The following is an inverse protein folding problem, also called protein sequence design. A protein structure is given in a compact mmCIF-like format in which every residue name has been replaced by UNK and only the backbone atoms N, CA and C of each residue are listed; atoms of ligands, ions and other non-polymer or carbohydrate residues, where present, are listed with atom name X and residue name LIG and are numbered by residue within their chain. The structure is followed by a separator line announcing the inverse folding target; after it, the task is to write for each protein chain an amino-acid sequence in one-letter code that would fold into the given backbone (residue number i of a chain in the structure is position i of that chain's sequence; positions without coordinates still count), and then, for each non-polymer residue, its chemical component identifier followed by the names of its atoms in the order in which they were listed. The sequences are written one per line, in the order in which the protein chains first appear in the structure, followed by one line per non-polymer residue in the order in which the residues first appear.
data_IF_008216468628
#
_entry.id   IF_008216468628
#
_cell.length_a   1.000
_cell.length_b   1.000
_cell.length_c   1.000
_cell.angle_alpha   90.00
_cell.angle_beta   90.00
_cell.angle_gamma   90.00
#
_symmetry.space_group_name_H-M   'P 1'
#
loop_
_entity.id
_entity.type
_entity.pdbx_description
1 polymer ?
#
# COMPACT_ATOMS: atom_id res chain seq x y z
N UNK A 1 1.17 -20.12 6.55
CA UNK A 1 0.55 -18.49 6.62
C UNK A 1 0.32 -17.49 5.28
N UNK A 2 -1.22 -17.34 5.19
CA UNK A 2 -1.62 -16.83 4.12
C UNK A 2 -1.03 -15.36 4.28
N UNK A 3 -1.11 -14.74 3.16
CA UNK A 3 -1.27 -13.00 3.06
C UNK A 3 -1.69 -12.23 4.02
N UNK A 4 -3.04 -12.39 4.06
CA UNK A 4 -4.09 -12.00 5.03
C UNK A 4 -3.06 -12.28 6.30
N UNK A 5 -3.31 -12.91 6.49
CA UNK A 5 -3.14 -13.42 8.08
C UNK A 5 -1.46 -12.61 8.54
N UNK A 6 -0.25 -12.69 7.43
CA UNK A 6 0.81 -11.95 7.63
C UNK A 6 0.91 -10.30 7.62
N UNK A 7 -0.13 -10.06 6.92
CA UNK A 7 -0.37 -8.04 7.13
C UNK A 7 -0.55 -8.09 8.74
N UNK A 8 -0.04 -6.65 9.20
CA UNK A 8 -0.03 -5.93 9.76
C UNK A 8 -1.24 -5.72 10.67
N UNK A 9 -1.45 -5.80 11.94
CA UNK A 9 -3.42 -5.85 12.18
C UNK A 9 -4.13 -4.45 11.77
N UNK A 10 -3.22 -3.35 11.79
CA UNK A 10 -4.21 -2.17 11.49
C UNK A 10 -4.43 -2.04 9.83
N UNK A 11 -3.47 -3.17 9.06
CA UNK A 11 -4.26 -3.24 7.79
C UNK A 11 -5.33 -4.18 7.63
N UNK A 12 -5.19 -5.20 8.02
CA UNK A 12 -6.17 -6.22 8.69
C UNK A 12 -7.44 -5.37 9.03
N UNK A 13 -7.64 -4.62 9.98
CA UNK A 13 -8.40 -3.66 10.52
C UNK A 13 -8.90 -2.83 9.30
N UNK A 14 -8.13 -2.24 8.54
CA UNK A 14 -8.43 -1.62 7.40
C UNK A 14 -9.57 -2.03 6.53
N UNK A 15 -8.65 -3.43 6.17
CA UNK A 15 -9.62 -4.42 4.95
C UNK A 15 -11.48 -4.68 6.05
N UNK A 16 -11.35 -4.88 7.01
CA UNK A 16 -12.69 -5.08 7.40
C UNK A 16 -13.86 -3.92 7.65
N UNK A 17 -12.97 -2.27 7.94
CA UNK A 17 -13.32 -1.54 8.00
C UNK A 17 -14.41 -1.03 6.42
N UNK A 18 -13.26 -1.32 5.59
CA UNK A 18 -13.75 -1.43 4.04
C UNK A 18 -14.73 -2.76 3.37
N UNK A 19 -14.82 -2.88 4.67
CA UNK A 19 -15.59 -4.86 4.20
C UNK A 19 -16.06 -5.62 2.99
N UNK A 20 -14.27 -6.02 2.73
CA UNK A 20 -14.27 -6.48 1.73
C UNK A 20 -13.65 -7.81 2.32
N UNK A 21 -14.50 -9.01 1.81
CA UNK A 21 -14.62 -10.37 1.82
C UNK A 21 -13.81 -11.23 1.59
N UNK A 22 -12.64 -10.97 0.88
CA UNK A 22 -11.78 -11.32 0.29
C UNK A 22 -10.92 -10.60 0.01
N UNK A 23 -9.14 -11.46 -0.21
CA UNK A 23 -8.48 -10.10 -0.94
C UNK A 23 -8.74 -10.66 -2.42
N UNK A 24 -8.44 -9.43 -3.49
CA UNK A 24 -8.07 -10.27 -5.02
C UNK A 24 -6.97 -10.81 -5.56
N UNK A 25 -6.86 -11.73 -6.42
CA UNK A 25 -5.90 -12.58 -6.96
C UNK A 25 -4.78 -11.72 -6.80
N UNK A 26 -4.77 -10.65 -7.38
CA UNK A 26 -3.52 -9.10 -7.86
C UNK A 26 -3.12 -9.24 -6.56
N UNK A 27 -4.01 -8.94 -5.30
CA UNK A 27 -3.54 -8.51 -3.82
C UNK A 27 -2.47 -9.97 -3.04
N UNK A 28 -3.63 -11.16 -3.23
CA UNK A 28 -2.59 -12.13 -2.63
C UNK A 28 -1.18 -12.76 -3.51
N UNK A 29 -1.10 -12.70 -4.55
CA UNK A 29 0.01 -12.69 -5.30
C UNK A 29 1.40 -11.56 -5.13
N UNK A 30 0.54 -10.67 -4.76
CA UNK A 30 2.03 -9.09 -4.85
C UNK A 30 2.48 -9.34 -3.68
N UNK A 31 1.49 -9.84 -2.08
CA UNK A 31 1.86 -10.20 -1.24
C UNK A 31 2.82 -11.31 -0.76
N UNK A 32 2.26 -12.25 -1.63
CA UNK A 32 3.84 -12.92 -1.39
C UNK A 32 4.81 -12.75 -1.99
N UNK A 33 4.79 -12.29 -3.32
CA UNK A 33 5.85 -11.93 -3.72
C UNK A 33 6.90 -11.26 -3.16
N UNK A 34 6.21 -9.88 -2.69
CA UNK A 34 6.60 -8.72 -1.81
C UNK A 34 7.80 -9.21 -0.20
N UNK A 35 6.47 -10.34 0.54
CA UNK A 35 6.73 -10.80 1.62
C UNK A 35 7.98 -11.82 1.74
N UNK A 36 8.11 -12.37 0.72
CA UNK A 36 9.28 -13.95 1.00
C UNK A 36 9.98 -13.92 -0.43
N UNK A 37 10.32 -12.48 -1.21
CA UNK A 37 11.45 -12.13 -1.88
C UNK A 37 11.84 -11.11 -1.95
N UNK A 38 13.24 -10.96 -2.55
CA UNK A 38 13.82 -9.43 -2.60
C UNK A 38 13.92 -9.35 -4.01
N UNK A 39 12.90 -9.71 -4.74
CA UNK A 39 13.20 -8.94 -6.05
C UNK A 39 12.42 -7.80 -6.39
N UNK A 40 12.48 -7.18 -8.01
CA UNK A 40 11.90 -6.32 -7.82
C UNK A 40 10.16 -6.89 -8.70
N UNK A 41 9.35 -6.52 -8.53
CA UNK A 41 8.08 -6.75 -8.91
C UNK A 41 7.12 -5.80 -9.61
N UNK A 42 6.42 -6.59 -10.36
CA UNK A 42 5.72 -5.54 -11.64
C UNK A 42 4.32 -6.28 -11.69
N UNK A 43 3.34 -5.22 -11.23
CA UNK A 43 1.75 -5.75 -11.19
C UNK A 43 1.04 -5.38 -12.28
N UNK A 44 0.75 -6.12 -12.76
CA UNK A 44 -0.15 -6.08 -14.21
C UNK A 44 -1.67 -6.20 -13.86
N UNK A 45 -2.49 -5.58 -13.72
CA UNK A 45 -3.96 -5.56 -13.97
C UNK A 45 -4.58 -4.70 -14.06
N UNK A 46 -6.46 -5.10 -14.30
CA UNK A 46 -6.89 -3.89 -15.01
C UNK A 46 -6.67 -2.42 -13.90
N UNK A 47 -7.54 -1.30 -14.19
CA UNK A 47 -7.47 -0.44 -13.08
C UNK A 47 -8.21 -0.37 -11.97
N UNK A 48 -9.25 -1.51 -11.82
CA UNK A 48 -10.14 -1.57 -11.01
C UNK A 48 -9.83 -2.82 -10.09
N UNK A 49 -8.68 -3.01 -10.29
CA UNK A 49 -8.12 -4.81 -9.54
C UNK A 49 -7.57 -4.22 -8.26
N UNK A 50 -7.52 -3.31 -7.37
CA UNK A 50 -6.50 -2.89 -6.33
C UNK A 50 -5.33 -3.04 -5.93
N UNK A 51 -4.27 -2.19 -7.07
CA UNK A 51 -3.09 -2.93 -7.45
C UNK A 51 -2.53 -2.22 -6.14
N UNK A 52 -3.01 -1.01 -5.63
CA UNK A 52 -2.09 -0.07 -5.29
C UNK A 52 -2.33 -0.44 -3.77
N UNK A 53 -3.50 -1.21 -3.05
CA UNK A 53 -3.68 -1.69 -2.14
C UNK A 53 -2.81 -3.09 -2.19
N UNK A 54 -2.72 -3.76 -3.29
CA UNK A 54 -1.80 -4.92 -3.32
C UNK A 54 -0.45 -4.73 -3.14
N UNK A 55 0.13 -3.68 -3.18
CA UNK A 55 1.51 -2.96 -3.37
C UNK A 55 1.74 -2.80 -1.73
N UNK A 56 0.60 -1.32 -1.27
CA UNK A 56 1.23 -0.88 0.24
C UNK A 56 0.75 -2.00 0.86
N UNK A 57 -0.08 -2.57 1.09
CA UNK A 57 -0.52 -3.84 2.10
C UNK A 57 0.50 -4.40 2.88
N UNK A 58 1.29 -5.19 2.06
CA UNK A 58 2.77 -5.43 2.77
C UNK A 58 3.67 -4.60 2.22
N UNK A 59 4.02 -3.63 2.10
CA UNK A 59 4.89 -2.11 2.47
C UNK A 59 4.58 -1.82 3.28
N UNK A 60 3.58 -1.54 3.76
CA UNK A 60 3.31 -0.92 5.28
C UNK A 60 3.15 -2.03 6.34
N UNK A 61 2.89 -3.35 6.31
CA UNK A 61 3.24 -3.94 7.52
C UNK A 61 4.91 -4.47 7.61
N UNK A 62 5.89 -4.64 6.41
CA UNK A 62 6.85 -4.56 6.74
C UNK A 62 7.53 -3.42 7.42
N UNK A 63 6.96 -1.78 7.46
CA UNK A 63 7.35 -0.87 7.66
C UNK A 63 6.93 -0.62 9.02
N UNK A 64 5.67 -1.41 9.89
CA UNK A 64 5.04 -1.69 10.80
C UNK A 64 6.36 -2.68 11.82
N UNK A 65 6.62 -3.16 11.36
CA UNK A 65 7.58 -4.09 12.21
C UNK A 65 9.36 -3.45 12.16
N UNK A 66 9.58 -2.96 10.68
CA UNK A 66 11.17 -2.48 10.65
C UNK A 66 11.02 -1.20 10.45
N UNK A 67 10.51 0.11 11.02
CA UNK A 67 10.42 1.39 10.46
C UNK A 67 11.78 1.83 9.98
N UNK A 68 11.64 2.20 8.51
CA UNK A 68 12.68 2.94 7.95
C UNK A 68 13.37 4.55 8.60
N UNK A 69 14.40 4.74 8.37
CA UNK A 69 15.32 5.57 9.50
C UNK A 69 14.69 6.96 8.62
N UNK A 70 14.20 6.76 7.03
CA UNK A 70 14.28 8.25 6.36
C UNK A 70 13.23 7.97 5.56
N UNK A 71 13.19 8.10 4.11
CA UNK A 71 12.31 8.06 3.03
C UNK A 71 12.03 6.15 3.27
N UNK A 72 10.99 5.67 3.00
CA UNK A 72 11.06 3.97 3.06
C UNK A 72 10.16 3.99 1.86
N UNK A 73 9.49 4.69 1.01
CA UNK A 73 8.85 4.29 -0.06
C UNK A 73 8.54 5.51 -0.73
N UNK A 74 9.07 5.51 -2.28
CA UNK A 74 8.34 6.72 -3.24
C UNK A 74 7.17 6.23 -3.89
N UNK A 75 6.25 6.92 -4.18
CA UNK A 75 4.83 6.30 -5.07
C UNK A 75 5.17 7.50 -6.69
N UNK A 76 5.40 6.88 -7.46
CA UNK A 76 5.09 7.81 -8.69
C UNK A 76 3.99 7.52 -9.34
N UNK A 77 2.78 8.70 -9.80
CA UNK A 77 1.98 8.37 -10.11
C UNK A 77 2.01 9.79 -11.47
N UNK A 78 1.26 8.85 -12.71
CA UNK A 78 1.78 9.95 -13.91
C UNK A 78 0.53 11.03 -13.69
N UNK A 79 -0.55 11.59 -13.13
CA UNK A 79 -1.34 12.44 -13.53
C UNK A 79 -1.77 13.07 -11.80
N UNK A 80 -1.89 13.92 -11.95
CA UNK A 80 -2.11 14.75 -10.45
C UNK A 80 -3.42 14.24 -9.71
N UNK A 81 -4.20 13.90 -10.88
CA UNK A 81 -5.62 13.64 -9.76
C UNK A 81 -5.54 12.28 -9.67
N UNK A 82 -4.82 11.72 -10.06
CA UNK A 82 -4.66 9.85 -9.88
C UNK A 82 -3.72 9.82 -8.72
N UNK A 83 -2.93 10.54 -8.02
CA UNK A 83 -2.02 10.83 -7.05
C UNK A 83 -2.89 11.50 -5.87
N UNK A 84 -3.72 12.66 -5.93
CA UNK A 84 -4.80 13.12 -5.05
C UNK A 84 -4.94 11.59 -4.80
N UNK A 85 -5.83 11.16 -5.61
CA UNK A 85 -6.97 10.05 -5.01
C UNK A 85 -5.45 8.63 -4.51
N UNK A 86 -4.45 8.52 -4.89
CA UNK A 86 -4.23 7.60 -4.33
C UNK A 86 -3.77 8.13 -2.46
N UNK A 87 -3.59 9.43 -2.67
CA UNK A 87 -2.94 10.06 -1.17
C UNK A 87 -3.95 10.10 -0.45
N UNK A 88 -5.27 10.06 -0.77
CA UNK A 88 -6.53 10.21 -0.17
C UNK A 88 -6.37 9.08 0.80
N UNK A 89 -6.68 7.71 -0.22
CA UNK A 89 -7.10 6.59 -0.09
C UNK A 89 -5.57 5.85 0.75
N UNK A 90 -4.45 6.32 0.68
CA UNK A 90 -3.53 5.71 1.72
C UNK A 90 -3.28 6.32 3.24
N UNK A 91 -3.70 7.84 3.03
CA UNK A 91 -3.55 8.63 4.18
C UNK A 91 -4.47 7.81 5.48
N UNK A 92 -5.08 7.67 5.49
CA UNK A 92 -5.70 7.39 6.46
C UNK A 92 -5.24 5.94 7.05
N UNK A 93 -5.06 4.62 6.12
CA UNK A 93 -4.14 3.55 6.81
C UNK A 93 -2.85 4.29 6.85
N UNK A 94 -2.38 5.02 6.22
CA UNK A 94 -0.43 5.32 7.75
C UNK A 94 -0.96 6.53 8.48
N UNK A 95 -1.79 6.54 8.95
CA UNK A 95 -2.09 7.86 9.84
C UNK A 95 -2.54 6.84 11.11
N UNK A 96 -3.21 5.86 10.96
CA UNK A 96 -3.36 4.23 11.64
C UNK A 96 -2.04 3.85 11.74
N UNK A 97 -0.98 3.57 11.44
CA UNK A 97 0.38 3.33 11.79
C UNK A 97 1.36 4.08 12.06
N UNK A 98 1.14 5.32 12.38
CA UNK A 98 1.97 6.45 12.48
C UNK A 98 3.03 6.83 11.22
N UNK A 99 2.44 6.38 10.00
CA UNK A 99 3.82 6.69 8.83
C UNK A 99 3.55 7.72 8.72
N UNK A 100 4.50 8.78 8.57
CA UNK A 100 4.27 10.15 7.58
C UNK A 100 4.28 9.78 6.22
N UNK A 101 3.01 10.47 5.48
CA UNK A 101 2.84 10.84 4.29
C UNK A 101 3.02 11.92 3.82
N UNK A 102 3.91 12.17 2.58
CA UNK A 102 4.37 13.53 2.26
C UNK A 102 3.73 13.46 0.34
N UNK A 103 2.85 13.96 -0.16
CA UNK A 103 2.79 14.35 -1.69
C UNK A 103 3.44 15.22 -2.45
N UNK A 104 3.48 15.24 -3.62
CA UNK A 104 4.12 16.08 -4.41
C UNK A 104 3.98 16.68 -5.75
N UNK A 105 3.26 17.23 -6.42
CA UNK A 105 3.37 17.44 -7.64
C UNK A 105 3.39 18.98 -7.87
N UNK A 106 3.48 19.82 -9.39
CA UNK A 106 3.54 20.57 -9.34
C UNK A 106 2.60 22.08 -8.90
N UNK A 107 1.30 21.70 -8.68
CA UNK A 107 0.31 22.60 -7.61
C UNK A 107 0.59 22.57 -6.44
N UNK A 108 1.30 21.30 -6.20
CA UNK A 108 1.57 21.28 -3.92
C UNK A 108 2.86 22.57 -4.21
N UNK A 109 2.47 23.47 -2.79
CA UNK A 109 3.77 24.17 -2.60
C UNK A 109 5.15 23.25 -1.90
N UNK A 110 5.99 23.88 -2.32
CA UNK A 110 7.18 23.04 -1.59
C UNK A 110 7.99 23.24 -0.57
#
# INVERSE_FOLDING_TARGET
MGVFERYAPFVQDFIYRNRWENLRAIQVAAGDAIFNTDENVLLSASTASGKTEAAFFPILTLFSEDAPRTVGAIYIGPLKALINDQFMRLNDLCEEAHIPVWHWHGDVAQ
#
